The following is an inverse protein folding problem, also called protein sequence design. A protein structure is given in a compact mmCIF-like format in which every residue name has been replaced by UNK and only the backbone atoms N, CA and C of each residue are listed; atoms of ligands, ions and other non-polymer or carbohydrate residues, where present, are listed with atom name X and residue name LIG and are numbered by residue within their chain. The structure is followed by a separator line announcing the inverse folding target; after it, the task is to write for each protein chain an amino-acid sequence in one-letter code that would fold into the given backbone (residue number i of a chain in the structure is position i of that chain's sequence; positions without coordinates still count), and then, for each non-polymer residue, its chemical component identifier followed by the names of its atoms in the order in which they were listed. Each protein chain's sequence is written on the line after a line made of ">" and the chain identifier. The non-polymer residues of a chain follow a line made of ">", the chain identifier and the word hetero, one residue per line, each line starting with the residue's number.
data_IF_904869361584
#
_entry.id   IF_904869361584
#
_cell.length_a   1.000
_cell.length_b   1.000
_cell.length_c   1.000
_cell.angle_alpha   90.00
_cell.angle_beta   90.00
_cell.angle_gamma   90.00
#
_symmetry.space_group_name_H-M   'P 1'
#
loop_
_entity.id
_entity.type
_entity.pdbx_description
1 polymer ?
#
# COMPACT_ATOMS: atom_id res chain seq x y z
N UNK A 1 -8.21 -62.37 8.29
CA UNK A 1 -7.52 -61.80 7.33
C UNK A 1 -7.94 -60.56 6.81
N UNK A 2 -8.81 -59.68 6.79
CA UNK A 2 -9.21 -58.28 7.04
C UNK A 2 -8.62 -57.61 8.71
N UNK A 3 -8.61 -58.20 9.85
CA UNK A 3 -7.80 -57.72 10.41
C UNK A 3 -6.06 -57.39 10.26
N UNK A 4 -5.89 -58.33 9.54
CA UNK A 4 -4.29 -58.43 9.12
C UNK A 4 -3.89 -57.48 7.93
N UNK A 5 -5.18 -57.24 7.25
CA UNK A 5 -4.74 -55.91 6.19
C UNK A 5 -4.84 -54.49 6.81
N UNK A 6 -5.69 -54.61 7.48
CA UNK A 6 -5.85 -53.46 8.51
C UNK A 6 -4.75 -52.67 9.58
N UNK A 7 -4.07 -54.06 9.97
CA UNK A 7 -2.70 -53.78 10.61
C UNK A 7 -1.60 -53.85 9.48
N UNK A 8 -1.15 -54.39 8.70
CA UNK A 8 -0.29 -53.84 7.41
C UNK A 8 -0.82 -52.76 6.59
N UNK A 9 -1.84 -52.10 6.72
CA UNK A 9 -2.04 -50.61 6.34
C UNK A 9 -1.41 -49.54 7.28
N UNK A 10 -1.86 -49.83 8.34
CA UNK A 10 -1.32 -49.13 9.58
C UNK A 10 0.56 -48.94 9.54
N UNK A 11 0.96 -50.25 9.40
CA UNK A 11 2.37 -50.80 9.38
C UNK A 11 3.05 -49.72 8.13
N UNK A 12 2.57 -49.74 6.72
CA UNK A 12 3.06 -48.74 5.45
C UNK A 12 2.53 -47.47 6.16
N UNK A 13 1.49 -46.80 7.14
CA UNK A 13 1.36 -45.75 6.66
C UNK A 13 2.22 -45.04 8.02
N UNK A 14 2.86 -45.89 9.14
CA UNK A 14 3.71 -45.62 9.96
C UNK A 14 5.10 -45.45 9.33
N UNK A 15 5.49 -46.46 8.52
CA UNK A 15 6.74 -46.57 7.81
C UNK A 15 6.59 -45.39 6.68
N UNK A 16 5.36 -44.62 6.31
CA UNK A 16 5.54 -43.74 5.14
C UNK A 16 5.56 -42.51 5.80
N UNK A 17 5.20 -42.11 7.06
CA UNK A 17 5.07 -41.07 7.81
C UNK A 17 6.82 -40.52 8.47
N UNK A 18 7.25 -41.94 8.67
CA UNK A 18 8.81 -41.89 9.20
C UNK A 18 9.91 -41.54 7.90
N UNK A 19 9.27 -42.20 6.81
CA UNK A 19 9.85 -41.37 5.51
C UNK A 19 9.76 -40.08 5.08
N UNK A 20 8.33 -39.52 5.12
CA UNK A 20 8.36 -38.42 5.30
C UNK A 20 8.76 -37.66 6.37
N UNK A 21 9.74 -37.94 7.22
CA UNK A 21 10.84 -36.61 8.10
C UNK A 21 11.82 -37.05 7.87
N UNK A 22 12.02 -38.01 7.08
CA UNK A 22 13.56 -38.49 6.41
C UNK A 22 13.59 -37.51 4.86
N UNK A 23 14.24 -36.34 4.44
CA UNK A 23 14.37 -36.15 3.02
C UNK A 23 13.69 -36.69 1.76
N UNK A 24 12.18 -36.57 1.81
CA UNK A 24 11.55 -36.91 0.76
C UNK A 24 12.05 -35.89 -0.27
N UNK A 25 12.77 -36.70 -1.64
CA UNK A 25 13.24 -35.43 -2.80
C UNK A 25 11.99 -35.59 -3.73
N UNK A 26 11.34 -35.97 -2.82
CA UNK A 26 9.45 -35.91 -4.38
C UNK A 26 8.27 -35.50 -2.79
N UNK A 27 7.76 -34.31 -3.34
CA UNK A 27 6.84 -33.90 -2.59
C UNK A 27 6.04 -33.49 -3.36
N UNK A 28 4.65 -34.31 -3.12
CA UNK A 28 3.29 -34.55 -3.48
C UNK A 28 2.18 -33.05 -3.70
N UNK A 29 2.98 -32.05 -3.50
CA UNK A 29 2.40 -30.96 -3.12
C UNK A 29 3.04 -29.67 -3.86
N UNK A 30 2.69 -29.18 -4.31
CA UNK A 30 3.46 -27.38 -4.60
C UNK A 30 2.90 -26.95 -3.24
N UNK A 31 3.51 -26.48 -2.82
CA UNK A 31 2.84 -25.09 -1.74
C UNK A 31 3.65 -23.55 -2.11
N UNK A 32 3.33 -22.82 -1.51
CA UNK A 32 3.50 -21.00 -1.99
C UNK A 32 5.44 -21.09 -1.46
N UNK A 33 5.22 -22.02 -0.83
CA UNK A 33 6.99 -21.96 -0.20
C UNK A 33 7.85 -22.13 -1.93
N UNK A 34 7.43 -23.22 -2.25
CA UNK A 34 8.03 -23.93 -3.40
C UNK A 34 8.01 -22.83 -4.76
N UNK A 35 7.10 -22.46 -4.90
CA UNK A 35 6.95 -21.25 -5.80
C UNK A 35 7.60 -20.28 -5.77
N UNK A 36 7.47 -19.51 -4.58
CA UNK A 36 8.73 -18.66 -4.37
C UNK A 36 9.92 -19.25 -4.04
N UNK A 37 10.85 -20.06 -4.00
CA UNK A 37 11.73 -20.55 -4.21
C UNK A 37 12.32 -20.58 -5.44
N UNK A 38 10.97 -21.05 -6.47
CA UNK A 38 11.16 -20.95 -7.91
C UNK A 38 11.74 -19.84 -8.21
N UNK A 39 10.72 -18.62 -7.72
CA UNK A 39 10.63 -17.15 -8.39
C UNK A 39 11.94 -16.58 -7.67
N UNK A 40 12.39 -16.58 -6.98
CA UNK A 40 13.52 -16.51 -6.03
C UNK A 40 15.11 -16.54 -6.47
N UNK A 41 14.90 -18.03 -7.39
CA UNK A 41 15.56 -18.38 -8.39
C UNK A 41 16.03 -17.99 -9.59
N UNK A 42 14.69 -17.69 -10.52
CA UNK A 42 14.53 -16.82 -11.60
C UNK A 42 15.18 -15.17 -11.50
N UNK A 43 14.42 -14.73 -10.38
CA UNK A 43 14.30 -13.07 -10.05
C UNK A 43 15.98 -12.83 -9.11
N UNK A 44 16.57 -13.73 -8.78
CA UNK A 44 17.48 -13.14 -7.62
C UNK A 44 16.90 -13.14 -6.38
N UNK A 45 15.93 -12.34 -6.07
CA UNK A 45 14.99 -11.61 -4.85
C UNK A 45 14.90 -13.29 -3.66
N UNK A 46 15.12 -12.68 -2.87
CA UNK A 46 14.92 -13.67 -2.26
C UNK A 46 13.39 -13.88 -1.22
N UNK A 47 12.29 -14.16 -2.01
CA UNK A 47 10.76 -14.32 -2.13
C UNK A 47 10.44 -15.17 -1.15
N UNK A 48 11.04 -16.16 -0.83
CA UNK A 48 10.72 -17.38 0.87
C UNK A 48 11.21 -16.72 2.30
N UNK A 49 12.23 -16.10 2.27
CA UNK A 49 12.44 -14.63 3.10
C UNK A 49 11.42 -13.91 3.64
N UNK A 50 11.12 -13.11 2.07
CA UNK A 50 9.96 -11.79 2.30
C UNK A 50 8.41 -12.50 2.93
N UNK A 51 8.14 -13.99 2.97
CA UNK A 51 7.14 -14.42 2.89
C UNK A 51 6.91 -14.37 4.47
N UNK A 52 7.80 -15.01 5.47
CA UNK A 52 7.65 -15.07 6.70
C UNK A 52 8.23 -14.12 7.22
N UNK A 53 8.78 -13.22 7.23
CA UNK A 53 9.15 -11.74 7.76
C UNK A 53 8.13 -10.94 7.49
N UNK A 54 7.62 -10.90 6.64
CA UNK A 54 6.39 -9.98 6.56
C UNK A 54 5.24 -10.02 7.47
N UNK A 55 4.43 -11.60 7.60
CA UNK A 55 4.34 -11.09 9.03
C UNK A 55 4.54 -10.87 10.51
N UNK A 56 6.19 -11.05 10.87
CA UNK A 56 6.62 -10.44 11.93
C UNK A 56 6.94 -9.04 11.13
N UNK A 57 7.01 -8.71 10.18
CA UNK A 57 7.06 -6.85 9.71
C UNK A 57 6.14 -6.32 10.60
N UNK A 58 4.77 -6.61 10.02
CA UNK A 58 3.47 -6.16 10.17
C UNK A 58 2.99 -6.11 11.69
N UNK A 59 3.70 -7.39 12.76
CA UNK A 59 3.34 -6.94 14.05
C UNK A 59 4.11 -5.62 14.16
N UNK A 60 5.04 -5.90 13.82
CA UNK A 60 6.23 -4.54 14.78
C UNK A 60 5.99 -3.26 13.43
N UNK A 61 4.91 -2.77 12.76
CA UNK A 61 5.08 -1.49 11.63
C UNK A 61 5.02 -0.56 12.61
N UNK A 62 3.91 -0.36 13.81
CA UNK A 62 4.50 0.88 14.51
C UNK A 62 5.36 1.01 14.77
N UNK A 63 6.59 0.29 15.67
CA UNK A 63 7.84 0.24 16.33
C UNK A 63 8.79 0.94 15.01
N UNK A 64 8.62 0.66 14.28
CA UNK A 64 9.56 0.79 12.62
C UNK A 64 9.25 2.34 12.29
N UNK A 65 7.74 2.36 12.03
CA UNK A 65 7.52 3.88 11.70
C UNK A 65 7.77 5.05 12.40
N UNK A 66 7.92 4.66 14.32
CA UNK A 66 8.43 5.24 15.54
C UNK A 66 9.68 5.74 14.85
N UNK A 67 10.59 4.92 14.64
CA UNK A 67 12.22 4.86 14.15
C UNK A 67 12.13 6.17 13.40
N UNK A 68 11.46 6.46 12.59
CA UNK A 68 11.56 7.78 11.62
C UNK A 68 10.44 8.82 12.27
N UNK A 69 9.31 8.66 12.44
CA UNK A 69 8.24 9.71 13.06
C UNK A 69 8.05 9.92 14.49
N UNK A 70 8.54 10.62 15.49
CA UNK A 70 7.91 11.27 16.77
C UNK A 70 6.77 11.83 16.77
N UNK A 71 6.14 11.02 17.48
CA UNK A 71 4.69 11.25 17.83
C UNK A 71 3.67 10.77 16.89
N UNK A 72 2.71 10.71 16.40
CA UNK A 72 1.31 10.92 15.61
C UNK A 72 1.37 9.60 15.80
N UNK A 73 0.96 8.83 17.23
CA UNK A 73 0.29 7.44 17.41
C UNK A 73 -0.71 7.09 16.68
N UNK A 74 -1.56 7.93 16.45
CA UNK A 74 -3.07 7.90 16.32
C UNK A 74 -3.01 7.89 14.19
N UNK A 75 -2.42 8.35 14.15
CA UNK A 75 -2.16 8.24 12.32
C UNK A 75 -1.28 6.84 12.27
N UNK A 76 -0.23 6.26 12.88
CA UNK A 76 0.73 5.59 12.88
C UNK A 76 0.18 4.47 13.52
N UNK A 77 -1.12 4.00 13.92
CA UNK A 77 -1.93 2.93 14.30
C UNK A 77 -2.82 2.86 13.24
N UNK A 78 -3.29 3.74 12.58
CA UNK A 78 -4.69 4.18 11.59
C UNK A 78 -4.03 3.40 10.57
N UNK A 79 -2.81 3.66 10.37
CA UNK A 79 -2.43 3.08 8.86
C UNK A 79 -1.59 1.37 9.32
N UNK A 80 -1.47 1.11 10.50
CA UNK A 80 -1.21 -0.11 10.61
C UNK A 80 -2.27 -1.18 10.66
N UNK A 81 -3.05 -0.94 11.31
CA UNK A 81 -4.46 -1.48 11.20
C UNK A 81 -4.97 -1.85 9.79
N UNK A 82 -4.72 -0.74 9.17
CA UNK A 82 -5.48 -0.71 8.14
C UNK A 82 -4.44 -1.72 6.74
N UNK A 83 -3.50 -1.89 6.68
CA UNK A 83 -2.75 -2.28 6.27
C UNK A 83 -2.32 -4.13 6.65
N UNK A 84 -2.75 -4.00 8.03
CA UNK A 84 -3.23 -5.55 8.83
C UNK A 84 -4.20 -6.09 8.12
N UNK A 85 -5.24 -5.18 8.19
CA UNK A 85 -6.90 -5.18 7.71
C UNK A 85 -6.86 -6.35 5.71
N UNK A 86 -5.92 -5.24 5.41
CA UNK A 86 -5.85 -5.34 3.95
C UNK A 86 -5.07 -6.85 3.87
N UNK A 87 -4.15 -7.44 4.34
CA UNK A 87 -2.95 -8.62 4.22
C UNK A 87 -3.57 -9.63 4.73
N UNK A 88 -4.94 -9.50 6.04
CA UNK A 88 -5.70 -10.43 6.15
C UNK A 88 -7.01 -10.92 5.26
N UNK A 89 -6.81 -10.40 4.01
CA UNK A 89 -8.33 -10.10 3.17
C UNK A 89 -9.57 -9.38 4.12
N UNK A 90 -9.49 -8.84 5.30
CA UNK A 90 -10.71 -8.45 5.64
C UNK A 90 -11.43 -7.35 4.82
N UNK A 91 -10.24 -6.44 3.96
CA UNK A 91 -11.27 -5.08 3.18
C UNK A 91 -11.44 -5.85 1.88
N UNK A 92 -12.35 -4.71 1.16
CA UNK A 92 -12.88 -4.92 -0.51
C UNK A 92 -11.40 -4.85 -0.82
N UNK A 93 -11.28 -5.92 -1.84
CA UNK A 93 -10.16 -6.18 -2.87
C UNK A 93 -10.36 -5.37 -3.99
N UNK A 94 -11.92 -4.66 -4.24
CA UNK A 94 -11.66 -3.73 -5.18
C UNK A 94 -10.85 -2.15 -4.75
N UNK A 95 -10.47 -1.37 -3.65
CA UNK A 95 -10.17 -0.57 -2.97
C UNK A 95 -9.04 -0.43 -2.77
N UNK A 96 -8.35 0.67 -2.69
CA UNK A 96 -7.08 0.86 -2.45
C UNK A 96 -6.38 -0.02 -0.70
N UNK A 97 -5.32 -0.12 -0.74
CA UNK A 97 -5.04 -0.89 0.71
C UNK A 97 -5.35 0.16 2.06
N UNK A 98 -5.18 1.18 1.53
CA UNK A 98 -6.02 2.31 3.04
C UNK A 98 -6.08 3.27 1.98
N UNK A 99 -6.68 4.69 2.02
CA UNK A 99 -6.95 5.93 2.16
C UNK A 99 -7.48 7.20 3.42
N UNK A 100 -6.39 7.73 3.60
CA UNK A 100 -6.42 8.70 4.42
C UNK A 100 -6.17 10.03 4.41
N UNK A 101 -6.77 10.59 5.34
CA UNK A 101 -6.37 12.03 5.73
C UNK A 101 -5.71 12.87 6.46
N UNK A 102 -4.79 12.91 6.66
CA UNK A 102 -3.95 13.45 7.77
C UNK A 102 -4.15 15.97 7.93
N UNK A 103 -4.93 15.44 9.30
CA UNK A 103 -5.42 16.90 8.93
C UNK A 103 -3.57 17.75 10.40
N UNK A 104 -3.38 18.69 9.92
CA UNK A 104 -2.71 19.11 11.15
C UNK A 104 -1.61 20.57 10.32
N UNK A 105 -0.73 21.11 10.86
CA UNK A 105 -0.08 22.30 10.56
C UNK A 105 1.56 21.51 9.46
N UNK A 106 1.56 22.61 8.84
CA UNK A 106 3.04 22.10 7.64
C UNK A 106 4.54 21.95 8.66
N UNK A 107 4.93 20.61 8.24
CA UNK A 107 6.21 20.53 9.05
C UNK A 107 5.77 19.40 10.57
N UNK A 108 4.75 18.79 10.28
CA UNK A 108 4.13 17.80 11.72
C UNK A 108 5.15 16.31 11.63
N UNK A 109 5.68 16.04 10.12
CA UNK A 109 6.16 14.60 9.69
C UNK A 109 5.10 14.25 8.53
N UNK A 110 4.87 14.38 8.18
CA UNK A 110 3.12 14.08 6.90
C UNK A 110 4.06 13.42 6.01
N UNK A 111 4.64 13.91 5.23
CA UNK A 111 5.52 13.33 4.05
C UNK A 111 6.66 12.64 4.60
N UNK A 112 7.32 12.63 5.88
CA UNK A 112 8.33 11.77 5.90
C UNK A 112 7.67 10.13 6.57
N UNK A 113 6.24 10.31 7.40
CA UNK A 113 5.55 9.24 7.42
C UNK A 113 5.27 8.60 6.09
N UNK A 114 4.80 8.98 4.92
CA UNK A 114 4.71 8.41 3.56
C UNK A 114 5.62 7.86 3.27
N UNK A 115 6.79 8.57 3.65
CA UNK A 115 8.14 7.72 2.88
C UNK A 115 8.81 6.58 3.35
N UNK A 116 8.45 6.71 5.10
CA UNK A 116 8.80 5.68 6.22
C UNK A 116 7.47 4.48 5.76
N UNK A 117 6.22 4.67 5.60
CA UNK A 117 5.65 3.72 5.11
C UNK A 117 6.01 3.16 3.37
N UNK A 118 6.47 3.90 2.50
CA UNK A 118 7.03 3.47 1.65
C UNK A 118 7.89 2.27 1.18
N UNK A 119 8.99 2.39 2.06
CA UNK A 119 10.42 1.49 2.95
C UNK A 119 9.63 0.57 3.42
N UNK A 120 8.72 1.04 4.38
CA UNK A 120 8.35 -0.32 4.89
C UNK A 120 7.33 -1.57 4.31
N UNK A 121 6.51 -0.98 3.65
CA UNK A 121 5.87 -1.87 2.65
C UNK A 121 6.78 -2.35 1.28
N UNK A 122 7.41 -1.76 0.85
CA UNK A 122 7.90 -1.96 -0.67
C UNK A 122 9.29 -1.99 -0.99
N UNK A 123 9.82 -1.85 0.33
CA UNK A 123 11.68 -2.10 0.35
C UNK A 123 11.96 -1.00 -0.29
N UNK A 124 11.56 0.25 -0.58
CA UNK A 124 11.94 1.66 -1.29
C UNK A 124 11.33 3.09 -1.09
N UNK A 125 11.84 3.94 -0.25
CA UNK A 125 11.17 5.30 -0.17
C UNK A 125 11.10 5.70 -1.78
N UNK A 126 11.39 5.68 -2.77
CA UNK A 126 11.29 5.76 -4.19
C UNK A 126 10.02 5.80 -4.54
N UNK A 127 9.02 4.48 -3.80
CA UNK A 127 7.82 4.18 -4.33
C UNK A 127 6.82 5.15 -3.84
N UNK A 128 6.89 6.01 -3.06
CA UNK A 128 6.27 7.24 -2.74
C UNK A 128 5.98 8.48 -3.82
N UNK A 129 4.89 8.58 -4.24
CA UNK A 129 4.45 9.76 -5.26
C UNK A 129 4.20 11.06 -4.39
N UNK A 130 4.60 11.85 -4.52
CA UNK A 130 4.06 13.08 -4.21
C UNK A 130 3.54 14.04 -5.02
N UNK A 131 2.40 14.44 -4.71
CA UNK A 131 1.69 15.31 -6.07
C UNK A 131 1.16 16.47 -5.12
N UNK A 132 1.73 17.92 -5.59
CA UNK A 132 0.82 19.18 -4.56
C UNK A 132 0.03 19.06 -5.41
N UNK A 133 -1.00 19.74 -4.76
CA UNK A 133 -2.46 19.85 -5.14
C UNK A 133 -2.71 21.11 -5.30
N UNK A 134 -1.60 22.42 -4.84
CA UNK A 134 -1.67 23.77 -4.91
C UNK A 134 -1.40 23.53 -6.88
N UNK A 135 -0.56 22.59 -7.26
CA UNK A 135 -0.92 23.02 -8.68
C UNK A 135 -1.86 22.60 -9.74
N UNK A 136 -3.11 21.98 -9.07
CA UNK A 136 -4.04 21.80 -9.61
C UNK A 136 -5.52 22.59 -9.08
N UNK A 137 -4.84 23.84 -8.82
CA UNK A 137 -6.39 25.06 -8.46
C UNK A 137 -7.50 25.16 -9.12
N UNK A 138 -7.16 25.28 -10.95
CA UNK A 138 -7.92 25.70 -12.06
C UNK A 138 -8.43 24.69 -12.57
N UNK A 139 -9.56 24.42 -13.07
CA UNK A 139 -9.87 23.22 -14.00
C UNK A 139 -9.69 22.88 -15.25
N UNK A 140 -8.19 24.15 -15.67
CA UNK A 140 -7.65 23.00 -17.20
C UNK A 140 -6.56 22.07 -16.52
N UNK A 141 -6.20 22.77 -15.05
CA UNK A 141 -4.90 21.86 -14.68
C UNK A 141 -5.36 20.26 -14.30
N UNK A 142 -6.33 20.13 -13.93
CA UNK A 142 -6.96 18.80 -13.36
C UNK A 142 -6.97 17.93 -14.56
N UNK A 143 -6.80 18.57 -15.67
CA UNK A 143 -6.41 17.42 -16.78
C UNK A 143 -4.70 16.77 -16.60
N UNK A 144 -4.28 17.39 -16.12
CA UNK A 144 -2.69 17.13 -16.01
C UNK A 144 -2.64 15.80 -14.83
N UNK A 145 -3.64 15.48 -14.18
CA UNK A 145 -3.71 14.11 -13.38
C UNK A 145 -3.98 13.36 -13.93
N UNK A 146 -4.84 12.97 -15.15
CA UNK A 146 -5.49 12.15 -15.61
C UNK A 146 -4.64 11.78 -17.03
N UNK A 147 -4.28 12.61 -17.82
CA UNK A 147 -3.93 13.40 -19.09
C UNK A 147 -4.83 14.01 -19.43
N UNK A 148 -3.90 14.69 -20.84
CA UNK A 148 -4.98 15.80 -21.96
C UNK A 148 -5.66 15.13 -22.60
N UNK A 149 -6.95 15.61 -23.18
CA UNK A 149 -7.47 15.00 -24.20
C UNK A 149 -6.70 14.86 -26.12
N UNK A 150 -7.78 14.02 -26.47
CA UNK A 150 -6.76 14.07 -27.75
C UNK A 150 -6.49 15.58 -28.22
N UNK A 151 -5.37 15.93 -29.24
CA UNK A 151 -5.78 17.07 -30.01
C UNK A 151 -4.83 18.08 -29.09
N UNK A 152 -4.87 18.00 -27.53
CA UNK A 152 -4.47 19.01 -26.67
C UNK A 152 -2.68 18.85 -26.36
N UNK A 153 -1.82 20.37 -25.94
CA UNK A 153 -0.93 19.68 -25.77
C UNK A 153 -0.68 19.33 -24.39
N UNK A 154 0.15 18.45 -24.42
CA UNK A 154 0.88 17.10 -23.19
C UNK A 154 0.12 16.06 -23.18
N UNK A 155 -0.85 15.54 -24.51
CA UNK A 155 -1.49 14.11 -24.51
C UNK A 155 -0.75 12.72 -24.93
N UNK A 156 0.59 13.11 -25.36
CA UNK A 156 1.20 11.94 -25.12
C UNK A 156 1.95 12.13 -23.51
N UNK A 157 2.39 12.98 -22.99
CA UNK A 157 2.84 12.44 -21.74
C UNK A 157 2.20 11.56 -20.61
N UNK A 158 0.65 11.64 -20.79
CA UNK A 158 -0.04 11.05 -19.64
C UNK A 158 -0.25 11.99 -18.60
N UNK A 159 -1.19 11.12 -17.96
CA UNK A 159 -1.34 12.22 -16.56
C UNK A 159 -0.31 11.64 -15.43
N UNK A 160 -0.55 12.79 -14.94
CA UNK A 160 0.71 12.82 -13.78
C UNK A 160 0.31 11.69 -12.74
N UNK A 161 -0.75 11.67 -12.04
CA UNK A 161 -1.25 10.89 -10.86
C UNK A 161 -1.95 8.88 -11.69
N UNK A 162 -2.12 9.11 -13.17
CA UNK A 162 -2.04 7.72 -13.63
C UNK A 162 -0.51 6.98 -14.61
N UNK A 163 0.09 8.01 -14.88
CA UNK A 163 1.34 7.49 -15.03
C UNK A 163 2.42 6.64 -13.81
N UNK A 164 2.26 7.34 -12.84
CA UNK A 164 3.02 7.21 -11.45
C UNK A 164 2.43 6.00 -11.27
N UNK A 165 1.29 5.41 -10.91
CA UNK A 165 1.11 4.72 -10.68
C UNK A 165 0.55 3.17 -11.28
N UNK A 166 0.53 3.81 -12.48
CA UNK A 166 0.99 2.40 -13.83
C UNK A 166 2.13 1.82 -13.74
N UNK A 167 3.35 3.51 -13.29
CA UNK A 167 5.14 2.60 -14.06
C UNK A 167 5.19 1.76 -12.47
N UNK A 168 4.32 2.68 -11.20
CA UNK A 168 4.92 2.19 -9.82
C UNK A 168 3.35 1.46 -8.84
N UNK A 169 2.84 0.93 -9.71
CA UNK A 169 1.79 0.08 -9.29
C UNK A 169 1.43 -0.37 -7.24
N UNK A 170 2.71 -0.79 -6.59
CA UNK A 170 2.68 -0.78 -5.58
C UNK A 170 3.52 0.63 -4.93
N UNK A 171 2.50 1.48 -4.70
CA UNK A 171 3.46 2.47 -4.16
C UNK A 171 2.53 3.12 -3.31
N UNK A 172 2.88 4.30 -2.30
CA UNK A 172 2.09 5.35 -1.53
C UNK A 172 2.47 6.52 -2.35
N UNK A 173 1.03 7.05 -2.47
CA UNK A 173 0.07 8.11 -3.28
C UNK A 173 0.36 9.42 -2.29
N UNK A 174 0.95 10.39 -2.21
CA UNK A 174 0.61 11.52 -1.27
C UNK A 174 0.15 12.82 -1.91
N UNK A 175 -1.05 12.98 -1.60
CA UNK A 175 -1.70 14.10 -2.57
C UNK A 175 -1.46 15.15 -1.19
N UNK A 176 -0.54 16.53 -1.53
CA UNK A 176 -0.45 17.25 -0.26
C UNK A 176 -1.31 18.73 -0.74
N UNK A 177 -1.79 19.44 0.61
CA UNK A 177 -2.54 20.60 0.32
C UNK A 177 -3.69 20.33 -0.19
N UNK A 178 -5.02 19.14 -0.19
CA UNK A 178 -5.98 18.73 -1.24
C UNK A 178 -6.95 19.93 -0.95
N UNK A 179 -6.57 20.56 -0.12
CA UNK A 179 -7.92 21.54 0.14
C UNK A 179 -7.65 22.73 -0.79
N UNK A 180 -6.39 22.67 -1.67
CA UNK A 180 -6.69 23.77 -2.44
C UNK A 180 -6.61 23.20 -3.95
N UNK A 181 -7.10 22.08 -4.10
CA UNK A 181 -7.50 21.37 -5.42
C UNK A 181 -9.22 22.10 -6.19
N UNK A 182 -8.85 22.11 -7.49
CA UNK A 182 -10.30 22.21 -7.74
C UNK A 182 -11.16 21.22 -7.53
N UNK A 183 -12.29 21.53 -7.10
CA UNK A 183 -13.57 20.90 -7.15
C UNK A 183 -13.42 19.08 -8.15
N UNK A 184 -13.25 19.42 -8.89
CA UNK A 184 -13.50 18.29 -10.35
C UNK A 184 -12.52 17.42 -9.61
N UNK A 185 -11.19 17.48 -8.65
CA UNK A 185 -10.34 16.52 -8.26
C UNK A 185 -11.41 15.35 -7.50
N UNK A 186 -12.04 16.23 -6.96
CA UNK A 186 -12.39 15.31 -5.89
C UNK A 186 -13.21 14.23 -6.54
N UNK A 187 -13.86 14.72 -7.59
CA UNK A 187 -14.48 13.59 -8.55
C UNK A 187 -13.57 12.39 -8.99
N UNK A 188 -12.39 13.00 -9.74
CA UNK A 188 -11.44 11.49 -10.08
C UNK A 188 -11.07 10.95 -8.32
N UNK A 189 -11.05 11.68 -7.39
CA UNK A 189 -10.57 10.96 -6.45
C UNK A 189 -11.41 9.78 -5.88
N UNK A 190 -12.59 10.43 -6.07
CA UNK A 190 -13.69 9.60 -5.54
C UNK A 190 -14.11 8.33 -5.71
N UNK A 191 -14.09 8.57 -7.74
CA UNK A 191 -13.54 7.18 -8.34
C UNK A 191 -12.56 6.15 -8.23
N UNK A 192 -11.48 6.24 -7.61
CA UNK A 192 -10.43 5.82 -7.61
C UNK A 192 -10.62 5.59 -5.57
N UNK A 193 -10.86 5.89 -4.99
CA UNK A 193 -10.88 5.60 -3.50
C UNK A 193 -11.89 4.17 -3.23
N UNK A 194 -13.35 4.36 -4.11
CA UNK A 194 -14.42 3.29 -4.37
C UNK A 194 -13.91 2.14 -5.54
N UNK A 195 -14.06 2.46 -6.50
CA UNK A 195 -13.81 1.62 -7.69
C UNK A 195 -12.00 1.03 -7.43
N UNK A 196 -11.21 1.68 -6.24
CA UNK A 196 -10.02 1.37 -7.04
C UNK A 196 -9.23 1.72 -8.36
N UNK A 197 -9.75 2.14 -9.22
CA UNK A 197 -8.99 2.18 -10.78
C UNK A 197 -9.31 3.44 -11.66
N UNK A 198 -8.86 4.11 -11.94
CA UNK A 198 -8.97 5.71 -12.64
C UNK A 198 -8.36 5.11 -14.42
N UNK A 199 -9.49 5.90 -15.05
CA UNK A 199 -9.36 5.76 -16.28
C UNK A 199 -8.70 7.04 -17.14
N UNK A 200 -7.69 6.82 -17.93
CA UNK A 200 -6.49 7.83 -18.14
C UNK A 200 -7.75 8.45 -19.46
N UNK A 201 -7.36 9.55 -19.72
CA UNK A 201 -7.78 10.37 -21.33
C UNK A 201 -7.21 9.32 -22.42
N UNK A 202 -6.28 8.52 -22.19
CA UNK A 202 -6.33 7.62 -23.80
C UNK A 202 -7.00 6.04 -23.49
N UNK A 203 -7.90 6.11 -22.45
CA UNK A 203 -9.31 5.27 -22.18
C UNK A 203 -8.53 3.58 -21.26
N UNK A 204 -6.75 3.98 -20.79
CA UNK A 204 -6.32 3.19 -20.38
C UNK A 204 -7.08 2.95 -18.79
N UNK A 205 -7.16 1.90 -17.39
CA UNK A 205 -7.52 1.62 -17.02
C UNK A 205 -6.12 1.34 -16.12
N UNK A 206 -6.27 2.22 -14.95
CA UNK A 206 -4.99 2.34 -14.23
C UNK A 206 -5.48 1.72 -12.80
N UNK A 207 -5.10 0.37 -12.29
CA UNK A 207 -5.35 0.16 -11.01
C UNK A 207 -4.11 0.70 -9.71
N UNK A 208 -5.58 0.54 -8.63
CA UNK A 208 -4.83 1.50 -7.46
C UNK A 208 -4.71 0.60 -6.30
N UNK A 209 -5.43 -0.56 -6.72
CA UNK A 209 -5.78 -1.64 -5.31
C UNK A 209 -4.69 -2.13 -4.23
N UNK A 210 -3.47 -1.91 -5.14
CA UNK A 210 -1.96 -2.09 -4.51
C UNK A 210 -1.17 -0.94 -3.91
N UNK A 211 -2.29 0.55 -3.58
CA UNK A 211 -1.38 1.72 -3.38
C UNK A 211 -1.92 2.61 -2.00
N UNK A 212 -1.26 2.72 -1.49
CA UNK A 212 -1.84 3.57 -0.18
C UNK A 212 -2.29 5.52 -0.75
N UNK A 213 -3.34 5.18 -0.24
CA UNK A 213 -3.54 6.88 -0.52
C UNK A 213 -3.76 7.85 0.72
N UNK A 214 -2.93 9.14 0.77
CA UNK A 214 -2.86 9.78 1.82
C UNK A 214 -2.59 11.11 1.27
N UNK A 215 -4.10 11.68 1.95
CA UNK A 215 -4.23 13.40 1.52
C UNK A 215 -3.87 13.73 2.36
N UNK A 216 -3.07 15.03 2.67
CA UNK A 216 -3.18 16.09 3.73
C UNK A 216 -3.52 17.49 3.57
N UNK A 217 -3.93 17.91 4.69
CA UNK A 217 -4.67 19.25 4.68
C UNK A 217 -4.10 20.13 5.60
N UNK A 218 -4.29 21.47 5.91
CA UNK A 218 -3.98 22.37 6.50
C UNK A 218 -5.04 23.29 7.11
N UNK A 219 -6.26 22.60 6.75
CA UNK A 219 -7.39 23.14 7.44
C UNK A 219 -7.85 22.97 8.69
N UNK A 220 -8.03 23.83 9.27
CA UNK A 220 -8.39 24.19 10.94
C UNK A 220 -7.10 24.04 11.53
N UNK A 221 -5.41 24.01 10.72
CA UNK A 221 -4.15 24.58 11.48
C UNK A 221 -4.57 25.82 12.18
N UNK A 222 -4.81 26.62 11.81
CA UNK A 222 -5.05 27.79 12.99
C UNK A 222 -6.07 27.29 14.19
N UNK A 223 -6.77 26.99 13.94
CA UNK A 223 -7.71 26.85 15.42
C UNK A 223 -6.68 26.05 16.44
N UNK A 224 -5.70 25.24 15.74
CA UNK A 224 -4.77 24.36 16.77
C UNK A 224 -4.15 24.93 17.51
N UNK A 225 -3.22 25.82 16.42
CA UNK A 225 -2.40 26.86 16.84
C UNK A 225 -2.56 27.99 18.39
N UNK A 226 -4.01 28.27 17.95
CA UNK A 226 -4.14 29.32 18.70
C UNK A 226 -4.81 28.56 20.09
N UNK A 227 -5.32 27.28 20.28
CA UNK A 227 -5.72 26.45 21.35
C UNK A 227 -4.47 26.38 22.03
N UNK A 228 -3.17 26.19 21.03
CA UNK A 228 -2.04 25.39 21.88
C UNK A 228 -1.30 27.24 22.80
N UNK A 229 -1.54 28.04 21.94
CA UNK A 229 -0.85 29.18 22.52
C UNK A 229 -1.71 29.81 23.68
N UNK A 230 -2.69 29.49 24.13
CA UNK A 230 -3.77 29.80 25.09
C UNK A 230 -3.76 28.84 26.51
N UNK A 231 -2.68 27.60 25.61
CA UNK A 231 -2.36 26.66 27.03
C UNK A 231 -0.97 27.18 27.48
N UNK A 232 -0.11 27.84 27.06
CA UNK A 232 1.23 28.30 27.61
C UNK A 232 0.93 29.47 28.06
N UNK A 233 -0.38 30.42 28.29
CA UNK A 233 -0.39 31.44 29.18
C UNK A 233 -1.30 31.46 30.35
N UNK A 234 -1.66 29.99 30.53
CA UNK A 234 -2.09 29.60 32.38
C UNK A 234 -0.52 28.72 32.71
#
# INVERSE_FOLDING_TARGET
>A
KIKEAERRIEEVKAKLADMKHGNSLIREEVTEDDIAAVVSKWTGIPVSRMMQSERQKLLHLEDELHKRVVGQEMAITALADAVRRNRAGLQDAKRPIGSFIFLGTTGVGKTELAKALAEFLFDDESLMTRIDMSEYQERHSVSRLIGAPPGYVGYDEGGQLTEAVRRKPYSVVLLDEIEKAHPDVFNILLQVLDDGRLTDNKGRVVDFKNTIIIMTSNIGAHIIQERLKGIDEN
#
